data_IF_163072075573
#
_entry.id   IF_163072075573
#
_cell.length_a   1.000
_cell.length_b   1.000
_cell.length_c   1.000
_cell.angle_alpha   90.00
_cell.angle_beta   90.00
_cell.angle_gamma   90.00
#
_symmetry.space_group_name_H-M   'P 1'
#
loop_
_entity.id
_entity.type
_entity.pdbx_description
1 polymer ?
#
# COMPACT_ATOMS: atom_id res chain seq x y z
N UNK A 1 -6.30 -12.20 23.17
CA UNK A 1 -4.81 -11.76 23.19
C UNK A 1 -4.54 -10.78 21.87
N UNK A 2 -3.71 -10.09 21.69
CA UNK A 2 -3.87 -8.94 20.70
C UNK A 2 -4.82 -8.78 19.95
N UNK A 3 -5.56 -7.21 20.23
CA UNK A 3 -6.71 -6.99 19.83
C UNK A 3 -5.86 -5.38 18.94
N UNK A 4 -6.90 -5.57 17.93
CA UNK A 4 -6.21 -4.17 16.85
C UNK A 4 -6.87 -3.15 16.74
N UNK A 5 -6.62 -1.89 16.14
CA UNK A 5 -7.20 -0.78 16.35
C UNK A 5 -7.30 -0.42 15.15
N UNK A 6 -8.86 -0.17 14.74
CA UNK A 6 -8.87 0.00 12.94
C UNK A 6 -8.85 1.73 12.89
N UNK A 7 -8.18 2.39 11.99
CA UNK A 7 -8.98 3.57 11.71
C UNK A 7 -9.35 3.67 9.88
N UNK A 8 -10.46 3.86 9.64
CA UNK A 8 -10.68 4.11 8.73
C UNK A 8 -10.70 5.95 7.87
N UNK A 9 -10.73 6.13 7.06
CA UNK A 9 -10.18 7.28 5.86
C UNK A 9 -11.93 7.57 5.37
N UNK A 10 -11.58 8.90 4.52
CA UNK A 10 -12.44 8.76 3.24
C UNK A 10 -12.95 8.30 2.38
N UNK A 11 -12.26 7.68 2.08
CA UNK A 11 -11.80 6.14 1.27
C UNK A 11 -12.21 5.01 1.44
N UNK A 12 -13.74 4.28 1.32
CA UNK A 12 -14.75 3.30 1.90
C UNK A 12 -13.27 2.25 1.39
N UNK A 13 -13.21 1.41 2.06
CA UNK A 13 -12.33 0.01 2.38
C UNK A 13 -11.21 0.46 2.48
N UNK A 14 -10.45 1.20 2.77
CA UNK A 14 -9.04 1.32 3.02
C UNK A 14 -9.18 1.77 4.51
N UNK A 15 -8.03 0.81 5.17
CA UNK A 15 -7.67 0.59 6.84
C UNK A 15 -6.47 0.32 7.05
N UNK A 16 -6.09 1.75 8.26
CA UNK A 16 -4.99 1.56 8.98
C UNK A 16 -5.34 1.08 10.19
N UNK A 17 -4.09 0.27 10.39
CA UNK A 17 -4.64 -0.97 11.51
C UNK A 17 -3.28 -1.01 12.39
N UNK A 18 -3.25 -0.45 13.83
CA UNK A 18 -2.31 -0.73 15.38
C UNK A 18 -2.83 -1.85 15.62
N UNK A 19 -1.66 -3.05 15.54
CA UNK A 19 -1.74 -4.17 16.46
C UNK A 19 -1.60 -3.26 17.97
N UNK A 20 -1.64 -4.36 18.86
CA UNK A 20 -1.28 -4.36 20.41
C UNK A 20 0.08 -4.63 21.01
N UNK A 21 0.81 -3.83 20.86
CA UNK A 21 2.06 -3.91 21.35
C UNK A 21 2.38 -3.91 23.03
N UNK A 22 3.18 -5.49 23.19
CA UNK A 22 3.30 -5.71 24.36
C UNK A 22 4.55 -5.53 24.81
N UNK A 23 5.34 -5.04 25.69
CA UNK A 23 6.85 -4.18 25.94
C UNK A 23 7.37 -5.07 27.14
N UNK A 24 8.55 -5.10 27.46
CA UNK A 24 8.88 -5.37 28.83
C UNK A 24 10.52 -4.96 28.96
N UNK A 25 11.25 -5.65 29.66
CA UNK A 25 12.83 -5.25 29.78
C UNK A 25 13.35 -5.73 28.42
N UNK A 26 12.96 -7.23 28.03
CA UNK A 26 13.58 -7.56 27.07
C UNK A 26 13.41 -7.06 25.65
N UNK A 27 12.25 -6.28 25.24
CA UNK A 27 12.01 -5.47 24.17
C UNK A 27 10.10 -5.77 23.88
N UNK A 28 9.56 -5.99 23.12
CA UNK A 28 8.18 -6.44 22.61
C UNK A 28 7.72 -7.76 21.86
N UNK A 29 6.48 -7.86 22.17
CA UNK A 29 5.57 -8.83 21.17
C UNK A 29 4.29 -8.01 20.69
N UNK A 30 4.06 -8.28 19.77
CA UNK A 30 2.79 -8.06 18.92
C UNK A 30 2.15 -9.06 18.05
N UNK A 31 1.11 -9.46 18.21
CA UNK A 31 0.24 -10.16 16.92
C UNK A 31 0.47 -9.38 15.69
N UNK A 32 1.37 -9.49 14.75
CA UNK A 32 1.21 -8.86 13.45
C UNK A 32 -0.36 -9.16 12.40
N UNK A 33 -0.84 -10.44 12.64
CA UNK A 33 -1.89 -10.95 12.03
C UNK A 33 -2.54 -11.66 12.65
N UNK A 34 -4.15 -11.97 12.93
CA UNK A 34 -4.75 -12.67 13.42
C UNK A 34 -5.69 -12.91 12.61
N UNK A 35 -6.67 -14.35 11.87
CA UNK A 35 -7.49 -13.74 10.88
C UNK A 35 -8.99 -13.79 11.98
N UNK A 36 -8.93 -14.11 13.17
CA UNK A 36 -10.34 -13.67 13.81
C UNK A 36 -10.29 -12.43 14.18
N UNK A 37 -9.16 -11.59 14.79
CA UNK A 37 -9.47 -10.19 14.70
C UNK A 37 -9.77 -9.42 13.92
N UNK A 38 -8.69 -9.66 12.42
CA UNK A 38 -9.26 -8.84 10.91
C UNK A 38 -10.17 -8.97 10.37
N UNK A 39 -11.10 -10.52 10.81
CA UNK A 39 -12.37 -10.63 10.65
C UNK A 39 -13.60 -9.99 11.16
N UNK A 40 -13.07 -9.94 12.37
CA UNK A 40 -14.11 -8.60 13.21
C UNK A 40 -14.05 -7.65 12.96
N UNK A 41 -12.74 -6.64 12.27
CA UNK A 41 -12.59 -5.48 11.60
C UNK A 41 -13.20 -5.53 10.46
N UNK A 42 -13.78 -6.42 9.66
CA UNK A 42 -14.13 -6.59 8.56
C UNK A 42 -13.31 -6.82 7.33
N UNK A 43 -12.08 -7.35 7.73
CA UNK A 43 -10.99 -8.12 6.57
C UNK A 43 -11.11 -9.57 6.79
N UNK A 44 -11.59 -10.45 5.76
CA UNK A 44 -12.25 -11.52 6.58
C UNK A 44 -11.49 -12.46 5.20
N UNK A 45 -10.56 -12.32 4.30
CA UNK A 45 -9.91 -12.13 3.20
C UNK A 45 -8.99 -13.49 3.88
N UNK A 46 -8.77 -14.45 2.30
CA UNK A 46 -7.78 -15.29 2.96
C UNK A 46 -6.18 -14.63 1.94
N UNK A 47 -5.38 -14.45 2.83
CA UNK A 47 -4.25 -14.33 1.90
C UNK A 47 -3.14 -15.36 2.06
N UNK A 48 -2.64 -15.43 0.96
CA UNK A 48 -1.63 -16.55 -0.05
C UNK A 48 -0.84 -16.65 -0.30
N UNK A 49 0.28 -14.97 -0.25
CA UNK A 49 1.00 -15.10 -0.30
C UNK A 49 2.04 -13.75 0.42
N UNK A 50 3.07 -13.70 0.80
CA UNK A 50 3.71 -12.72 1.24
C UNK A 50 4.93 -12.57 0.57
N UNK A 51 5.27 -11.23 0.52
CA UNK A 51 6.51 -10.82 -0.01
C UNK A 51 7.22 -9.56 0.91
N UNK A 52 8.29 -9.74 0.78
CA UNK A 52 9.03 -8.61 1.61
C UNK A 52 10.40 -7.72 0.25
N UNK A 53 10.41 -6.76 0.21
CA UNK A 53 11.49 -5.77 -0.48
C UNK A 53 12.07 -4.41 0.77
N UNK A 54 13.58 -4.46 0.00
CA UNK A 54 14.64 -3.55 1.18
C UNK A 54 14.79 -2.45 -0.06
N UNK A 55 14.41 -1.62 0.34
CA UNK A 55 15.39 -0.14 -0.65
C UNK A 55 15.60 1.09 0.38
N UNK A 56 16.37 1.31 -0.47
CA UNK A 56 17.58 3.11 0.48
C UNK A 56 16.45 4.02 0.17
N UNK A 57 16.97 5.18 0.61
CA UNK A 57 16.09 6.66 0.92
C UNK A 57 15.63 7.11 -0.81
N UNK A 58 14.70 7.61 -0.87
CA UNK A 58 14.25 8.30 -2.50
C UNK A 58 13.57 7.07 -2.95
N UNK A 59 13.56 5.87 -2.98
CA UNK A 59 13.21 4.61 -3.23
C UNK A 59 11.86 5.01 -3.34
N UNK A 60 11.47 4.88 -4.84
CA UNK A 60 9.78 4.58 -4.98
C UNK A 60 9.35 3.89 -5.96
N UNK A 61 8.49 3.23 -5.46
CA UNK A 61 7.97 1.79 -5.89
C UNK A 61 5.68 1.79 -6.46
N UNK A 62 5.83 2.09 -7.50
CA UNK A 62 4.16 2.21 -7.79
C UNK A 62 4.07 3.20 -9.04
N UNK A 63 2.92 3.17 -9.08
CA UNK A 63 1.89 2.38 -8.64
C UNK A 63 1.30 1.41 -9.32
N UNK A 64 0.98 0.62 -8.59
CA UNK A 64 1.12 -0.75 -9.24
C UNK A 64 -0.40 -1.35 -8.89
N UNK A 65 -0.89 -2.08 -9.76
CA UNK A 65 -2.05 -2.94 -9.90
C UNK A 65 -1.60 -4.13 -10.63
N UNK A 66 -2.85 -5.59 -10.49
CA UNK A 66 -3.29 -6.53 -10.88
C UNK A 66 -4.56 -6.11 -11.86
N UNK A 67 -4.49 -5.95 -13.30
CA UNK A 67 -5.66 -5.63 -14.05
C UNK A 67 -7.40 -6.64 -14.13
N UNK A 68 -6.80 -7.97 -14.12
CA UNK A 68 -7.86 -9.21 -14.65
C UNK A 68 -7.38 -10.08 -12.84
N UNK A 69 -6.41 -10.26 -12.57
CA UNK A 69 -6.25 -11.14 -11.03
C UNK A 69 -6.14 -9.34 -10.01
N UNK A 70 -7.61 -8.78 -9.32
CA UNK A 70 -6.92 -7.95 -8.31
C UNK A 70 -7.06 -8.34 -6.96
N UNK A 71 -5.94 -8.10 -6.37
CA UNK A 71 -5.90 -8.86 -4.98
C UNK A 71 -5.62 -7.62 -3.50
N UNK A 72 -6.23 -7.78 -2.75
CA UNK A 72 -5.84 -7.20 -1.34
C UNK A 72 -4.66 -7.44 -0.90
N UNK A 73 -4.65 -6.03 -0.31
CA UNK A 73 -2.77 -6.27 0.21
C UNK A 73 -3.16 -6.16 1.91
N UNK A 74 -2.31 -6.42 2.80
CA UNK A 74 -2.01 -5.99 4.19
C UNK A 74 -0.34 -5.87 4.30
N UNK A 75 -0.17 -4.47 4.30
CA UNK A 75 1.19 -3.98 4.23
C UNK A 75 1.75 -3.41 5.70
N UNK A 76 2.91 -3.81 5.48
CA UNK A 76 3.89 -2.94 6.76
C UNK A 76 5.07 -2.93 6.21
N UNK A 77 5.73 -1.99 8.28
CA UNK A 77 7.39 -1.94 7.23
C UNK A 77 7.77 -2.80 8.82
N UNK A 78 9.21 -2.78 9.20
CA UNK A 78 10.12 -3.74 9.80
C UNK A 78 11.01 -3.29 10.26
N UNK A 79 11.52 -2.64 9.18
CA UNK A 79 12.84 -1.61 9.29
C UNK A 79 12.47 -0.29 8.83
N UNK A 80 12.58 1.12 9.27
CA UNK A 80 13.04 2.30 8.20
C UNK A 80 11.58 2.71 8.57
N UNK A 81 11.03 3.76 7.41
CA UNK A 81 10.18 4.17 7.25
C UNK A 81 9.61 4.60 5.80
N UNK A 82 8.46 4.55 5.34
CA UNK A 82 7.81 5.25 4.12
C UNK A 82 6.79 5.86 3.99
N UNK A 83 6.44 6.46 3.17
CA UNK A 83 4.70 6.96 2.82
C UNK A 83 4.32 5.92 1.90
N UNK A 84 2.77 5.43 2.32
CA UNK A 84 2.73 3.97 1.18
C UNK A 84 1.25 4.64 0.71
N UNK A 85 0.79 4.87 -0.40
CA UNK A 85 -0.42 5.37 -0.85
C UNK A 85 -1.43 4.65 -1.23
N UNK A 86 -2.57 4.18 -1.67
CA UNK A 86 -3.24 3.80 -2.08
C UNK A 86 -4.32 4.69 -3.37
N UNK A 87 -4.42 4.65 -4.51
CA UNK A 87 -5.09 5.08 -5.47
C UNK A 87 -6.40 4.33 -5.86
N UNK A 88 -7.74 4.81 -5.38
CA UNK A 88 -8.62 4.00 -5.98
C UNK A 88 -9.11 4.45 -7.19
N UNK A 89 -9.31 3.21 -8.45
CA UNK A 89 -9.94 2.95 -9.28
C UNK A 89 -10.86 1.87 -9.41
N UNK A 90 -11.78 1.62 -8.62
CA UNK A 90 -12.94 0.99 -8.51
C UNK A 90 -14.02 1.64 -9.34
N UNK A 91 -14.49 0.77 -10.62
CA UNK A 91 -15.45 0.87 -11.51
C UNK A 91 -16.53 1.69 -10.44
N UNK A 92 -17.04 2.52 -11.04
CA UNK A 92 -17.95 3.29 -10.34
C UNK A 92 -18.25 3.87 -8.63
N UNK A 93 -17.08 4.06 -8.26
CA UNK A 93 -16.78 4.73 -6.95
C UNK A 93 -17.19 6.07 -6.99
N UNK A 94 -17.59 6.61 -5.57
CA UNK A 94 -17.56 7.81 -5.54
C UNK A 94 -15.97 8.59 -5.11
N UNK A 95 -15.06 7.72 -4.85
CA UNK A 95 -13.50 7.88 -4.67
C UNK A 95 -12.75 7.73 -5.82
N UNK A 96 -13.29 7.56 -7.03
CA UNK A 96 -12.35 7.16 -8.31
C UNK A 96 -11.33 8.00 -8.18
N UNK A 97 -10.09 7.52 -8.75
CA UNK A 97 -9.03 8.82 -8.82
C UNK A 97 -8.84 9.69 -7.84
N UNK A 98 -9.30 9.46 -6.22
CA UNK A 98 -8.60 9.65 -4.63
C UNK A 98 -7.92 8.96 -4.46
N UNK A 99 -6.86 9.53 -3.65
CA UNK A 99 -5.75 9.03 -3.40
C UNK A 99 -5.98 9.08 -1.61
N UNK A 100 -5.45 8.19 -0.93
CA UNK A 100 -5.08 7.84 0.55
C UNK A 100 -3.46 8.05 1.01
N UNK A 101 -2.68 8.41 1.63
CA UNK A 101 -1.41 8.00 2.20
C UNK A 101 -1.10 8.38 3.60
N UNK A 102 -0.47 7.41 4.08
CA UNK A 102 -0.26 6.88 5.69
C UNK A 102 1.31 6.55 5.58
N UNK A 103 2.08 7.37 6.68
CA UNK A 103 3.17 6.99 6.97
C UNK A 103 3.18 5.71 7.81
N UNK A 104 4.23 4.83 7.29
CA UNK A 104 4.26 3.41 7.97
C UNK A 104 5.61 3.71 8.33
N UNK A 105 6.22 2.97 9.66
CA UNK A 105 6.97 2.52 9.92
C UNK A 105 7.39 1.62 11.03
N UNK A 106 8.91 1.09 11.20
CA UNK A 106 9.02 0.40 12.51
C UNK A 106 8.58 0.37 13.56
N UNK A 107 8.71 1.90 14.02
CA UNK A 107 8.11 2.31 15.24
C UNK A 107 6.97 2.92 15.57
N UNK A 108 6.46 2.95 14.48
CA UNK A 108 4.43 2.96 14.70
C UNK A 108 3.77 2.22 14.67
N UNK A 109 4.18 1.01 13.90
CA UNK A 109 4.02 -0.56 13.96
C UNK A 109 2.45 -1.02 13.15
N UNK A 110 2.45 0.19 12.55
CA UNK A 110 1.36 0.62 11.59
C UNK A 110 1.24 -0.25 10.79
N UNK A 111 -0.25 -1.01 10.06
CA UNK A 111 -0.70 -1.79 9.10
C UNK A 111 -1.21 -1.07 7.72
N UNK A 112 -1.24 -0.89 6.94
CA UNK A 112 -2.03 -0.56 5.69
C UNK A 112 -2.68 -1.84 4.89
N UNK A 113 -4.12 -1.67 5.14
CA UNK A 113 -5.13 -2.57 4.25
C UNK A 113 -5.73 -2.01 3.26
N UNK A 114 -5.11 -2.37 1.74
CA UNK A 114 -5.94 -1.88 0.59
C UNK A 114 -6.38 -3.08 -0.12
N UNK A 115 -7.86 -2.45 -0.17
CA UNK A 115 -8.59 -3.80 -0.61
C UNK A 115 -8.53 -3.73 -2.27
N UNK A 116 -8.59 -4.86 -3.06
CA UNK A 116 -8.45 -5.23 -4.69
C UNK A 116 -9.43 -3.91 -5.46
N UNK A 117 -8.48 -3.45 -6.83
CA UNK A 117 -8.81 -2.39 -7.93
C UNK A 117 -8.18 -0.99 -6.74
N UNK A 118 -7.26 -1.30 -6.43
CA UNK A 118 -6.52 0.47 -5.88
C UNK A 118 -5.05 -0.24 -6.74
N UNK A 119 -4.93 0.94 -7.06
CA UNK A 119 -3.19 1.18 -7.48
C UNK A 119 -2.69 1.22 -6.31
N UNK A 120 -1.42 0.87 -5.59
CA UNK A 120 -0.50 0.94 -4.52
C UNK A 120 0.97 1.52 -4.66
N UNK A 121 1.44 2.43 -4.09
CA UNK A 121 2.91 2.79 -4.29
C UNK A 121 3.34 2.96 -2.57
N UNK A 122 4.53 3.46 -2.73
CA UNK A 122 5.67 3.93 -1.43
C UNK A 122 6.52 4.72 -1.78
N UNK A 123 7.08 5.40 -0.67
CA UNK A 123 8.13 5.97 -0.99
C UNK A 123 9.12 6.03 -0.08
N UNK A 124 10.29 5.59 0.13
CA UNK A 124 11.18 5.87 1.48
C UNK A 124 11.62 6.82 2.04
N UNK A 125 11.21 6.91 2.85
CA UNK A 125 11.60 8.43 3.69
C UNK A 125 12.85 8.40 4.77
N UNK A 126 13.19 6.91 5.47
CA UNK A 126 14.42 6.78 6.23
C UNK A 126 15.30 6.48 5.17
N UNK A 127 16.97 6.81 5.72
CA UNK A 127 18.22 6.20 4.85
C UNK A 127 18.07 4.54 4.20
N UNK A 128 17.44 3.36 4.66
CA UNK A 128 16.62 2.38 4.71
C UNK A 128 15.39 2.05 5.40
N UNK A 129 14.60 1.20 4.58
CA UNK A 129 13.45 0.42 5.06
C UNK A 129 12.86 -1.26 4.29
N UNK A 130 12.81 -1.49 5.24
CA UNK A 130 12.19 -3.17 4.93
C UNK A 130 10.91 -3.06 4.68
N UNK A 131 10.34 -3.57 3.89
CA UNK A 131 8.80 -3.33 3.67
C UNK A 131 8.25 -4.91 3.16
N UNK A 132 6.98 -5.06 4.15
CA UNK A 132 6.21 -6.72 4.00
C UNK A 132 4.79 -6.89 3.90
N UNK A 133 4.40 -7.38 3.11
CA UNK A 133 3.33 -7.25 2.65
C UNK A 133 2.66 -8.88 2.47
N UNK A 134 0.99 -9.36 2.63
CA UNK A 134 0.40 -10.38 2.53
C UNK A 134 -0.09 -9.68 1.23
N UNK A 135 -0.89 -10.78 0.64
CA UNK A 135 -1.71 -10.68 -0.62
C UNK A 135 -2.64 -11.76 -0.67
N UNK A 136 -4.10 -11.80 -1.30
CA UNK A 136 -5.16 -12.41 -1.43
C UNK A 136 -5.19 -13.08 -2.52
N UNK A 137 -4.30 -12.59 -3.44
CA UNK A 137 -3.82 -13.96 -4.56
C UNK A 137 -2.34 -13.91 -5.61
N UNK A 138 -2.37 -14.45 -6.29
CA UNK A 138 -0.49 -14.48 -6.37
C UNK A 138 -0.63 -13.82 -7.26
N UNK A 139 0.80 -13.82 -7.78
CA UNK A 139 1.42 -12.57 -8.69
C UNK A 139 1.41 -13.14 -10.22
N UNK A 140 0.94 -12.62 -10.85
CA UNK A 140 0.83 -12.68 -12.51
C UNK A 140 1.46 -11.72 -13.23
N UNK A 141 2.31 -12.06 -13.69
CA UNK A 141 3.56 -11.41 -14.38
C UNK A 141 3.11 -10.33 -15.59
N UNK A 142 2.11 -11.35 -16.59
CA UNK A 142 1.08 -10.91 -17.76
C UNK A 142 0.34 -9.90 -17.37
N UNK A 143 0.09 -9.47 -16.18
CA UNK A 143 -1.10 -8.87 -15.65
C UNK A 143 -1.01 -7.59 -15.02
N UNK A 144 0.12 -6.61 -15.09
CA UNK A 144 0.38 -6.13 -14.37
C UNK A 144 0.05 -4.35 -15.43
N UNK A 145 -0.28 -4.01 -14.25
CA UNK A 145 -0.85 -2.51 -14.79
C UNK A 145 -0.23 -1.57 -13.57
N UNK A 146 -0.32 0.05 -13.80
CA UNK A 146 0.54 0.53 -13.34
C UNK A 146 0.15 2.42 -13.63
N UNK A 147 0.20 3.12 -12.58
CA UNK A 147 0.07 4.61 -12.84
C UNK A 147 1.21 5.64 -12.82
N UNK A 148 0.94 6.72 -13.21
CA UNK A 148 2.68 7.73 -12.98
C UNK A 148 1.68 7.62 -12.15
N UNK A 149 3.10 8.21 -10.76
CA UNK A 149 3.30 8.45 -9.52
C UNK A 149 3.05 10.06 -9.13
N UNK A 150 3.46 10.79 -10.30
CA UNK A 150 3.39 11.87 -10.51
C UNK A 150 1.99 12.75 -11.38
N UNK A 151 1.22 12.11 -11.54
CA UNK A 151 -0.15 12.42 -12.31
C UNK A 151 -0.91 13.27 -11.62
N UNK A 152 -0.58 14.69 -12.53
CA UNK A 152 -1.33 15.62 -11.79
C UNK A 152 -3.40 15.71 -11.81
N UNK A 153 -3.58 14.44 -12.60
CA UNK A 153 -5.19 14.35 -12.21
C UNK A 153 -5.27 13.69 -10.72
N UNK A 154 -4.47 12.76 -10.52
CA UNK A 154 -4.60 12.26 -9.31
C UNK A 154 -3.66 13.45 -8.19
N UNK A 155 -2.99 13.86 -8.35
CA UNK A 155 -2.35 14.76 -7.43
C UNK A 155 -1.87 14.61 -6.30
N UNK A 156 -0.90 12.99 -6.12
CA UNK A 156 -0.59 12.83 -5.00
C UNK A 156 0.71 13.88 -4.25
N UNK A 157 0.66 14.32 -3.23
CA UNK A 157 1.40 15.07 -2.66
C UNK A 157 2.65 14.25 -1.67
N UNK A 158 3.93 13.63 -2.13
CA UNK A 158 4.75 12.78 -2.07
C UNK A 158 5.90 13.53 -1.17
N UNK A 159 6.13 13.40 -0.04
CA UNK A 159 6.64 13.97 1.09
C UNK A 159 8.18 13.91 0.86
N UNK A 160 8.39 13.98 -0.08
CA UNK A 160 9.66 14.54 -0.51
C UNK A 160 10.13 15.70 -1.03
N UNK A 161 11.68 16.08 -0.88
CA UNK A 161 12.06 17.18 -0.97
C UNK A 161 12.38 17.72 -2.46
N UNK A 162 12.80 16.61 -3.31
CA UNK A 162 12.69 17.24 -4.85
C UNK A 162 11.85 15.95 -5.76
N UNK A 163 11.20 15.88 -6.47
CA UNK A 163 10.75 14.84 -7.32
C UNK A 163 11.69 14.07 -8.06
N UNK A 164 13.01 15.20 -8.52
CA UNK A 164 14.40 14.54 -9.17
C UNK A 164 15.18 13.57 -8.70
N UNK A 165 15.08 13.66 -7.20
CA UNK A 165 15.84 13.17 -6.49
C UNK A 165 15.27 11.21 -5.80
N UNK A 166 14.02 11.32 -6.56
CA UNK A 166 13.50 9.95 -6.80
C UNK A 166 14.23 9.21 -7.29
N UNK A 167 14.19 7.90 -7.00
CA UNK A 167 14.99 6.48 -7.32
C UNK A 167 13.88 5.35 -7.43
N UNK A 168 13.62 5.49 -9.63
CA UNK A 168 12.46 4.59 -9.74
C UNK A 168 12.93 3.15 -10.44
N UNK A 169 12.72 2.02 -11.39
CA UNK A 169 12.76 1.19 -11.81
C UNK A 169 11.91 1.90 -13.34
N UNK A 170 13.02 1.44 -14.32
CA UNK A 170 12.75 2.29 -15.88
C UNK A 170 11.25 1.77 -16.27
N UNK A 171 10.41 0.49 -15.61
CA UNK A 171 9.36 0.22 -16.01
C UNK A 171 8.19 1.24 -15.21
N UNK A 172 8.44 1.80 -13.81
CA UNK A 172 7.59 2.45 -13.38
C UNK A 172 7.39 4.04 -13.38
N UNK A 173 8.55 4.36 -14.47
CA UNK A 173 8.86 5.76 -15.19
C UNK A 173 7.65 5.91 -16.67
N UNK A 174 7.44 4.76 -17.27
CA UNK A 174 6.48 4.40 -18.35
C UNK A 174 5.34 4.32 -18.17
N UNK A 175 4.69 4.78 -17.08
CA UNK A 175 3.19 4.19 -16.64
C UNK A 175 2.50 5.51 -17.46
N UNK A 176 1.36 5.23 -18.01
CA UNK A 176 0.54 6.06 -18.18
C UNK A 176 -0.23 7.04 -17.67
N UNK A 177 -1.03 7.91 -17.60
CA UNK A 177 -1.63 8.66 -16.33
C UNK A 177 -3.33 8.19 -16.19
N UNK A 178 -4.27 8.38 -15.27
CA UNK A 178 -5.45 7.92 -14.76
C UNK A 178 -6.45 8.18 -16.16
N UNK A 179 -6.62 8.72 -16.65
CA UNK A 179 -6.95 8.99 -17.59
C UNK A 179 -6.92 8.78 -18.75
N UNK A 180 -6.12 8.13 -19.52
CA UNK A 180 -5.51 7.27 -20.24
C UNK A 180 -5.89 5.46 -20.11
N UNK A 181 -5.53 5.06 -18.90
CA UNK A 181 -6.20 4.13 -17.84
C UNK A 181 -7.59 4.15 -17.87
N UNK A 182 -8.22 4.54 -17.76
CA UNK A 182 -9.95 4.92 -17.69
C UNK A 182 -9.83 4.85 -19.01
N UNK A 183 -9.72 5.57 -19.75
CA UNK A 183 -10.07 5.45 -21.24
C UNK A 183 -9.84 4.01 -21.92
N UNK A 184 -8.75 3.07 -21.67
CA UNK A 184 -8.42 1.95 -21.87
C UNK A 184 -9.33 0.54 -21.40
N UNK A 185 -10.21 0.83 -20.38
CA UNK A 185 -11.13 -0.05 -19.84
C UNK A 185 -12.18 0.37 -20.31
N UNK A 186 -13.12 1.41 -20.96
CA UNK A 186 -14.17 1.22 -21.47
C UNK A 186 -14.12 1.12 -22.91
N UNK A 187 -12.95 0.32 -23.15
CA UNK A 187 -12.89 -0.25 -24.91
C UNK A 187 -13.41 -1.69 -24.79
#
# INVERSE_FOLDING_TARGET
MGKITVETCEIEGLKVITPTVFGDARGYFMETYNYNDFKEAGIDQVFVQDNQSASVKNVLRGLHFQINYPKDKLVRVVEGEVFDVAVDLRPGSRTYGKWFGVTLSAENKKQFFIPKNFAHGFVVLSDYAEFVYKCTDFYHPNDEGGLKFDDPDIGIDWPVASKEDLIMSDKDTKWGGIKEYTASRNQ
#
